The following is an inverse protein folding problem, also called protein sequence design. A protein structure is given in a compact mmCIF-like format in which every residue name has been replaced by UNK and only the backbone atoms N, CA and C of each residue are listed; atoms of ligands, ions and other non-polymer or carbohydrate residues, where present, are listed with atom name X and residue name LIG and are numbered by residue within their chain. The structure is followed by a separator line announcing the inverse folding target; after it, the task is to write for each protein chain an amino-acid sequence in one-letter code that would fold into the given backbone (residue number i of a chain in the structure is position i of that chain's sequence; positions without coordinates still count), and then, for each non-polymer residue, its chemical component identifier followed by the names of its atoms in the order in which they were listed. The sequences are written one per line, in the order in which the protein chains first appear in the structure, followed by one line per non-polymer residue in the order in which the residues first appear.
data_IF_462243674044
#
_entry.id   IF_462243674044
#
_cell.length_a   1.000
_cell.length_b   1.000
_cell.length_c   1.000
_cell.angle_alpha   90.00
_cell.angle_beta   90.00
_cell.angle_gamma   90.00
#
_symmetry.space_group_name_H-M   'P 1'
#
loop_
_entity.id
_entity.type
_entity.pdbx_description
1 polymer ?
#
# COMPACT_ATOMS: atom_id res chain seq x y z
N UNK A 1 -47.34 -8.70 39.85
CA UNK A 1 -45.89 -8.73 40.37
C UNK A 1 -45.33 -10.39 39.67
N UNK A 2 -44.32 -9.79 39.11
CA UNK A 2 -42.96 -10.17 38.59
C UNK A 2 -43.03 -12.00 38.28
N UNK A 3 -42.55 -12.09 36.93
CA UNK A 3 -41.15 -11.80 36.03
C UNK A 3 -41.73 -12.18 34.67
N UNK A 4 -40.54 -12.00 34.03
CA UNK A 4 -40.35 -12.26 32.79
C UNK A 4 -39.33 -13.09 32.15
N UNK A 5 -39.21 -14.07 31.15
CA UNK A 5 -38.16 -13.99 30.30
C UNK A 5 -37.63 -15.56 30.80
N UNK A 6 -38.01 -15.96 29.39
CA UNK A 6 -37.00 -17.31 29.29
C UNK A 6 -37.14 -18.41 28.11
N UNK A 7 -36.12 -17.27 27.03
CA UNK A 7 -36.59 -18.07 25.74
C UNK A 7 -35.25 -17.81 24.89
N UNK A 8 -34.63 -18.98 25.05
CA UNK A 8 -33.58 -19.61 24.34
C UNK A 8 -32.63 -18.37 23.14
N UNK A 9 -31.53 -18.56 23.50
CA UNK A 9 -30.81 -18.06 22.33
C UNK A 9 -30.23 -18.85 21.33
N UNK A 10 -30.67 -19.24 20.33
CA UNK A 10 -29.83 -19.76 19.21
C UNK A 10 -29.41 -18.99 18.59
N UNK A 11 -27.87 -18.82 18.56
CA UNK A 11 -26.75 -18.45 17.72
C UNK A 11 -26.77 -18.78 16.14
N UNK A 12 -26.90 -17.30 15.34
CA UNK A 12 -26.74 -17.31 14.15
C UNK A 12 -25.41 -16.43 14.00
N UNK A 13 -24.21 -17.70 13.68
CA UNK A 13 -23.01 -17.10 13.78
C UNK A 13 -22.65 -16.58 12.64
N UNK A 14 -23.10 -15.48 12.25
CA UNK A 14 -22.89 -14.19 10.86
C UNK A 14 -22.10 -13.37 10.86
N UNK A 15 -20.42 -13.67 10.94
CA UNK A 15 -19.38 -12.56 11.09
C UNK A 15 -19.89 -11.59 10.19
N UNK A 16 -20.06 -10.55 10.95
CA UNK A 16 -20.22 -8.99 10.18
C UNK A 16 -18.79 -8.53 10.13
N UNK A 17 -18.59 -9.07 8.95
CA UNK A 17 -17.36 -8.10 8.09
C UNK A 17 -17.58 -6.37 8.91
N UNK A 18 -17.06 -6.17 10.18
CA UNK A 18 -16.77 -4.47 10.68
C UNK A 18 -16.33 -3.90 9.16
N UNK A 19 -17.03 -3.39 8.57
CA UNK A 19 -16.59 -2.66 7.75
C UNK A 19 -15.62 -1.38 8.64
N UNK A 20 -14.52 -1.53 7.94
CA UNK A 20 -13.48 -0.63 8.27
C UNK A 20 -13.61 0.79 8.20
N UNK A 21 -13.38 1.90 8.79
CA UNK A 21 -14.20 3.47 8.44
C UNK A 21 -13.20 3.67 7.50
N UNK A 22 -14.18 4.01 6.60
CA UNK A 22 -13.41 4.72 5.19
C UNK A 22 -13.44 6.15 5.90
N UNK A 23 -11.92 6.60 5.00
CA UNK A 23 -11.39 8.42 5.15
C UNK A 23 -10.82 9.02 3.51
N UNK A 24 -11.24 9.71 3.06
CA UNK A 24 -10.34 10.49 2.27
C UNK A 24 -9.37 11.18 2.74
N UNK A 25 -8.12 11.04 2.18
CA UNK A 25 -6.58 11.54 2.29
C UNK A 25 -6.28 11.80 1.12
N UNK A 26 -5.97 12.75 0.84
CA UNK A 26 -5.00 13.60 -0.50
C UNK A 26 -5.70 13.28 -1.84
N UNK A 27 -7.37 13.20 -1.48
CA UNK A 27 -8.44 13.15 -2.45
C UNK A 27 -8.63 11.71 -2.82
N UNK A 28 -7.96 10.50 -1.94
CA UNK A 28 -8.33 9.40 -2.28
C UNK A 28 -8.83 8.67 -1.08
N UNK A 29 -10.08 7.57 -0.83
CA UNK A 29 -10.83 6.92 -0.53
C UNK A 29 -9.80 5.66 0.02
N UNK A 30 -9.34 5.67 1.17
CA UNK A 30 -8.25 4.85 2.14
C UNK A 30 -8.88 3.83 2.68
N UNK A 31 -8.94 2.59 3.25
CA UNK A 31 -9.19 2.08 4.56
C UNK A 31 -8.01 1.58 4.97
N UNK A 32 -7.61 0.96 6.26
CA UNK A 32 -6.43 0.38 6.92
C UNK A 32 -6.53 -1.03 5.67
N UNK A 33 -5.22 -1.29 5.78
CA UNK A 33 -4.78 -2.60 4.66
C UNK A 33 -4.90 -3.95 5.22
N UNK A 34 -4.55 -5.06 4.98
CA UNK A 34 -4.14 -6.30 4.99
C UNK A 34 -2.82 -6.25 5.28
N UNK A 35 -2.08 -6.47 6.47
CA UNK A 35 -0.51 -6.28 6.66
C UNK A 35 -0.35 -7.58 6.64
N UNK A 36 -0.77 -8.91 6.21
CA UNK A 36 -0.15 -10.25 6.14
C UNK A 36 0.02 -10.10 4.55
N UNK A 37 -0.64 -9.23 3.83
CA UNK A 37 -0.13 -9.10 2.12
C UNK A 37 0.79 -8.23 1.26
N UNK A 38 2.18 -8.51 1.80
CA UNK A 38 3.28 -7.76 1.49
C UNK A 38 3.46 -7.07 0.31
N UNK A 39 3.80 -5.54 -0.11
CA UNK A 39 3.77 -4.93 -1.25
C UNK A 39 2.84 -4.36 -1.78
N UNK A 40 2.23 -4.47 -3.06
CA UNK A 40 0.72 -3.56 -3.59
C UNK A 40 0.20 -5.04 -3.86
N UNK A 41 -0.74 -5.55 -3.44
CA UNK A 41 -1.59 -6.50 -4.39
C UNK A 41 -3.14 -5.75 -4.02
N UNK A 42 -3.42 -5.96 -5.66
CA UNK A 42 -4.58 -5.39 -6.30
C UNK A 42 -5.90 -6.36 -6.07
N UNK A 43 -7.16 -5.99 -5.80
CA UNK A 43 -8.22 -6.29 -5.62
C UNK A 43 -9.15 -5.57 -5.92
N UNK A 44 -10.35 -6.55 -5.95
CA UNK A 44 -11.86 -6.06 -6.34
C UNK A 44 -11.84 -3.85 -7.10
N UNK A 45 -11.79 -3.53 -5.80
CA UNK A 45 -12.37 -1.66 -5.83
C UNK A 45 -10.65 -1.36 -5.37
N UNK A 46 -9.66 -1.78 -5.84
CA UNK A 46 -8.56 -1.12 -5.51
C UNK A 46 -7.32 -1.94 -5.20
N UNK A 47 -6.44 -1.40 -4.43
CA UNK A 47 -5.24 -2.32 -4.09
C UNK A 47 -4.64 -1.72 -2.53
N UNK A 48 -4.45 -3.06 -2.11
CA UNK A 48 -3.62 -3.30 -0.78
C UNK A 48 -1.95 -2.61 -0.95
N UNK A 49 -1.64 -1.53 0.07
CA UNK A 49 -0.30 -1.84 0.04
C UNK A 49 0.44 -1.74 1.46
N UNK A 50 0.86 -2.83 1.53
CA UNK A 50 1.46 -3.20 2.95
C UNK A 50 3.41 -3.05 2.56
N UNK A 51 4.05 -2.79 3.53
CA UNK A 51 5.55 -1.88 3.49
C UNK A 51 5.83 -2.40 5.30
N UNK A 52 7.15 -2.51 5.40
CA UNK A 52 7.41 -3.01 6.14
C UNK A 52 8.85 -2.01 6.84
N UNK A 53 8.42 -1.36 7.76
CA UNK A 53 10.29 -0.21 7.83
C UNK A 53 10.01 -0.42 9.50
N UNK A 54 11.74 -0.80 10.11
CA UNK A 54 12.02 -0.78 11.35
C UNK A 54 12.86 1.25 11.15
N UNK A 55 12.18 1.86 12.22
CA UNK A 55 12.81 3.39 12.35
C UNK A 55 11.90 4.34 11.52
N UNK A 56 11.08 4.21 10.73
CA UNK A 56 10.35 5.34 10.01
C UNK A 56 9.52 5.79 10.85
N UNK A 57 9.66 7.73 10.36
CA UNK A 57 8.71 8.04 11.34
C UNK A 57 7.70 8.19 10.43
N UNK A 58 7.39 7.94 9.27
CA UNK A 58 6.63 8.74 8.36
C UNK A 58 6.69 7.47 6.86
N UNK A 59 5.88 7.18 6.28
CA UNK A 59 5.84 6.55 5.01
C UNK A 59 4.33 7.43 4.56
N UNK A 60 4.92 7.85 2.74
CA UNK A 60 4.23 8.25 1.81
C UNK A 60 4.18 7.51 0.76
N UNK A 61 3.03 7.02 0.56
CA UNK A 61 2.78 6.44 -1.04
C UNK A 61 2.26 7.13 -2.18
N UNK A 62 3.83 6.82 -3.37
CA UNK A 62 3.42 7.96 -4.40
C UNK A 62 2.88 7.09 -5.52
N UNK A 63 2.35 8.09 -5.99
CA UNK A 63 1.88 7.26 -7.06
C UNK A 63 1.87 8.02 -8.57
N UNK A 64 1.91 7.70 -9.76
CA UNK A 64 2.69 7.98 -11.11
C UNK A 64 1.80 7.91 -12.20
N UNK A 65 1.71 8.29 -13.41
CA UNK A 65 1.35 8.05 -14.46
C UNK A 65 2.66 7.45 -15.12
N UNK A 66 1.97 6.31 -15.95
CA UNK A 66 3.02 5.66 -16.54
C UNK A 66 3.84 6.82 -17.33
N UNK A 67 5.53 6.52 -17.28
CA UNK A 67 6.52 7.13 -18.02
C UNK A 67 6.72 9.12 -17.27
N UNK A 68 5.49 9.37 -16.32
CA UNK A 68 5.92 10.69 -15.70
C UNK A 68 6.86 10.75 -14.87
N UNK A 69 8.00 12.01 -14.61
CA UNK A 69 8.55 12.24 -13.86
C UNK A 69 8.13 12.20 -11.91
N UNK A 70 6.73 12.57 -12.19
CA UNK A 70 6.35 13.82 -11.02
C UNK A 70 5.39 12.64 -10.59
N UNK A 71 4.87 12.32 -9.14
CA UNK A 71 3.76 11.85 -8.61
C UNK A 71 2.53 12.61 -8.85
N UNK A 72 1.54 11.92 -9.36
CA UNK A 72 0.30 13.12 -9.65
C UNK A 72 -0.64 12.67 -7.95
N UNK A 73 -0.41 12.15 -7.25
CA UNK A 73 -0.62 11.97 -6.27
C UNK A 73 0.38 11.65 -4.74
N UNK A 74 0.50 12.12 -3.50
CA UNK A 74 1.23 11.43 -3.05
C UNK A 74 0.32 11.19 -1.06
N UNK A 75 -0.03 10.12 -0.90
CA UNK A 75 -1.01 9.18 0.22
C UNK A 75 -0.08 9.22 1.77
N UNK A 76 -0.01 10.12 2.21
CA UNK A 76 0.80 9.51 3.92
C UNK A 76 -0.24 8.27 4.41
N UNK A 77 0.40 7.46 4.73
CA UNK A 77 0.09 6.09 5.29
C UNK A 77 -0.66 7.02 6.93
N UNK A 78 -1.65 6.93 7.27
CA UNK A 78 -1.91 7.45 8.98
C UNK A 78 -1.44 6.02 9.99
N UNK A 79 -1.40 7.01 11.39
CA UNK A 79 -0.41 6.44 11.79
C UNK A 79 -1.36 5.05 12.57
N UNK A 80 -2.41 5.69 12.91
CA UNK A 80 -3.08 4.19 13.24
C UNK A 80 -3.04 3.29 12.42
N UNK A 81 -3.24 3.20 10.86
CA UNK A 81 -2.35 2.25 9.93
C UNK A 81 -1.22 1.30 10.19
N UNK A 82 -1.21 1.57 10.86
CA UNK A 82 0.70 1.09 11.29
C UNK A 82 0.14 0.00 12.30
N UNK A 83 0.73 -1.59 12.18
CA UNK A 83 0.52 -2.22 13.26
C UNK A 83 2.30 -2.76 13.57
N UNK A 84 2.39 -2.55 14.50
CA UNK A 84 4.08 -2.76 15.01
C UNK A 84 5.02 -2.00 13.76
N UNK A 85 5.54 -2.52 13.16
CA UNK A 85 6.59 -2.07 11.87
C UNK A 85 6.08 -1.85 10.87
N UNK A 86 4.78 -2.57 10.60
CA UNK A 86 4.38 -2.74 9.26
C UNK A 86 3.05 -1.72 9.18
N UNK A 87 3.40 -0.86 8.01
CA UNK A 87 2.25 0.06 7.40
C UNK A 87 1.48 -0.64 6.56
N UNK A 88 0.00 -0.60 6.24
CA UNK A 88 -0.53 -0.89 5.31
C UNK A 88 -2.30 -0.18 5.67
N UNK A 89 -2.13 -0.10 3.94
CA UNK A 89 -3.18 0.74 3.36
C UNK A 89 -4.01 0.53 2.08
N UNK A 90 -5.26 0.29 1.85
CA UNK A 90 -5.97 0.12 1.16
C UNK A 90 -6.39 1.24 0.46
N UNK A 91 -6.12 1.26 -1.09
CA UNK A 91 -6.52 2.33 -1.47
C UNK A 91 -7.62 2.35 -2.88
N UNK A 92 -9.02 2.90 -2.70
CA UNK A 92 -9.98 2.54 -3.68
C UNK A 92 -9.68 3.01 -4.73
N UNK A 93 -10.18 2.94 -5.99
CA UNK A 93 -10.27 3.65 -7.42
C UNK A 93 -9.19 3.59 -8.45
N UNK A 94 -8.57 2.67 -7.69
CA UNK A 94 -6.73 2.91 -8.37
C UNK A 94 -7.08 2.60 -9.69
N UNK A 95 -6.28 2.59 -11.04
CA UNK A 95 -6.37 1.95 -12.44
C UNK A 95 -5.10 1.36 -12.39
N UNK A 96 -5.01 0.02 -12.00
CA UNK A 96 -3.85 -0.32 -11.97
C UNK A 96 -3.00 -0.59 -12.89
N UNK A 97 -3.76 -0.92 -14.52
CA UNK A 97 -2.92 -0.78 -15.65
C UNK A 97 -2.15 0.45 -15.85
N UNK A 98 -2.43 1.42 -15.50
CA UNK A 98 -1.52 2.77 -16.10
C UNK A 98 -0.78 3.51 -14.81
N UNK A 99 -1.13 2.63 -13.49
CA UNK A 99 -0.07 3.10 -12.70
C UNK A 99 1.37 2.64 -12.06
N UNK A 100 2.24 3.28 -11.96
CA UNK A 100 3.51 3.07 -11.07
C UNK A 100 2.89 3.79 -9.55
N UNK A 101 4.19 2.87 -8.81
CA UNK A 101 4.40 3.37 -7.34
C UNK A 101 5.59 3.25 -7.15
N UNK A 102 5.37 4.12 -5.67
CA UNK A 102 7.17 4.04 -4.99
C UNK A 102 6.71 4.64 -3.39
N UNK A 103 7.62 4.61 -2.82
CA UNK A 103 7.59 5.48 -1.30
C UNK A 103 8.31 6.46 -0.85
N UNK A 104 7.95 7.26 -0.22
CA UNK A 104 9.03 8.00 0.23
C UNK A 104 9.15 7.84 2.03
N UNK A 105 10.04 7.59 2.58
CA UNK A 105 10.20 7.03 3.74
C UNK A 105 10.94 8.32 5.10
N UNK A 106 10.37 8.93 5.76
CA UNK A 106 10.96 9.69 6.71
C UNK A 106 11.47 9.14 8.19
N UNK A 107 12.43 9.59 8.94
CA UNK A 107 12.79 8.88 9.69
C UNK A 107 14.29 9.76 10.39
N UNK A 108 15.00 8.59 10.95
CA UNK A 108 16.31 9.63 11.45
C UNK A 108 17.39 9.56 10.71
N UNK A 109 17.99 10.72 10.07
CA UNK A 109 19.36 10.77 9.87
C UNK A 109 20.23 10.55 10.68
N UNK A 110 21.16 9.62 10.69
CA UNK A 110 22.58 9.52 11.60
C UNK A 110 23.27 8.17 10.81
N UNK A 111 23.72 8.86 10.01
CA UNK A 111 24.96 8.19 9.22
C UNK A 111 26.14 6.80 10.26
N UNK A 112 26.09 8.26 11.04
CA UNK A 112 27.34 7.60 11.66
C UNK A 112 26.71 5.88 12.94
N UNK A 113 25.44 5.82 12.74
CA UNK A 113 24.40 4.90 13.39
C UNK A 113 23.60 4.00 12.38
N UNK A 114 24.28 4.36 10.62
CA UNK A 114 23.46 3.21 9.90
C UNK A 114 22.19 4.00 9.64
N UNK A 115 21.39 5.02 10.17
CA UNK A 115 20.31 5.44 10.17
C UNK A 115 20.52 6.42 8.97
N UNK A 116 19.94 6.29 7.70
CA UNK A 116 19.84 6.67 6.67
C UNK A 116 18.25 6.94 6.14
N UNK A 117 17.52 7.78 6.72
CA UNK A 117 16.51 7.94 6.12
C UNK A 117 16.22 9.17 5.58
N UNK A 118 15.80 9.33 4.48
CA UNK A 118 15.57 10.60 4.14
C UNK A 118 14.52 10.50 3.09
N UNK A 119 13.75 11.48 3.71
CA UNK A 119 11.99 11.43 2.48
C UNK A 119 11.96 11.82 1.19
N UNK A 120 13.40 12.47 0.54
CA UNK A 120 13.45 12.60 -0.63
C UNK A 120 13.44 12.05 -1.16
N UNK A 121 13.96 11.15 -0.85
CA UNK A 121 14.48 9.71 -1.78
C UNK A 121 12.93 9.09 -2.39
N UNK A 122 12.90 8.52 -3.41
CA UNK A 122 11.83 7.93 -4.19
C UNK A 122 12.85 6.18 -4.22
N UNK A 123 11.73 5.29 -3.39
CA UNK A 123 12.24 3.90 -2.93
C UNK A 123 10.98 2.78 -3.30
N UNK A 124 12.18 2.70 -4.82
CA UNK A 124 11.65 1.23 -4.43
C UNK A 124 10.58 0.55 -3.71
N UNK A 125 9.81 -0.28 -3.86
CA UNK A 125 8.79 -1.86 -3.36
C UNK A 125 10.12 -2.68 -3.09
N UNK A 126 10.64 -3.05 -1.77
CA UNK A 126 11.05 -4.18 -2.01
C UNK A 126 10.18 -5.82 -2.83
N UNK A 127 8.99 -5.59 -2.27
CA UNK A 127 8.03 -6.61 -2.93
C UNK A 127 7.73 -6.05 -3.88
N UNK A 128 8.03 -5.37 -4.70
CA UNK A 128 7.45 -4.90 -5.98
C UNK A 128 7.34 -6.77 -7.07
N UNK A 129 6.12 -6.89 -7.35
CA UNK A 129 6.15 -8.31 -8.64
C UNK A 129 7.07 -7.67 -9.76
N UNK A 130 6.29 -5.88 -10.59
CA UNK A 130 6.96 -5.52 -11.65
C UNK A 130 7.91 -4.55 -11.29
N UNK A 131 8.70 -4.22 -12.03
CA UNK A 131 9.76 -2.70 -11.94
C UNK A 131 9.33 -2.02 -12.59
N UNK A 132 9.89 -0.78 -13.26
CA UNK A 132 9.27 0.64 -14.40
C UNK A 132 11.03 1.32 -14.03
N UNK A 133 11.26 2.17 -14.83
CA UNK A 133 12.17 2.74 -15.19
C UNK A 133 13.17 2.75 -15.88
N UNK A 134 13.55 1.44 -16.43
CA UNK A 134 14.45 1.18 -17.64
C UNK A 134 13.97 0.49 -18.50
N UNK A 135 13.49 1.46 -19.49
CA UNK A 135 12.79 0.31 -20.57
C UNK A 135 13.84 0.32 -22.08
N UNK A 136 15.05 1.11 -21.97
CA UNK A 136 16.39 0.72 -22.89
C UNK A 136 17.15 0.34 -21.95
N UNK A 137 17.69 -0.92 -22.75
CA UNK A 137 18.70 -1.97 -22.85
C UNK A 137 19.92 -0.73 -22.49
N UNK A 138 20.77 -0.57 -21.83
CA UNK A 138 22.40 0.03 -22.13
C UNK A 138 22.29 1.56 -21.88
N UNK A 139 21.06 1.89 -21.43
CA UNK A 139 20.75 3.45 -21.45
C UNK A 139 20.68 3.62 -20.07
N UNK A 140 21.55 4.75 -19.32
CA UNK A 140 21.52 4.65 -17.99
C UNK A 140 20.64 6.15 -17.49
N UNK A 141 19.45 6.17 -18.45
CA UNK A 141 18.59 7.31 -18.27
C UNK A 141 17.73 7.62 -17.04
N UNK A 142 17.95 6.74 -15.81
CA UNK A 142 17.41 6.31 -14.98
C UNK A 142 17.87 6.91 -13.49
N UNK A 143 19.03 6.98 -13.42
CA UNK A 143 19.87 6.96 -12.17
C UNK A 143 19.42 8.56 -11.49
N UNK A 144 18.69 9.55 -11.95
CA UNK A 144 17.89 10.39 -11.14
C UNK A 144 16.54 10.41 -10.55
N UNK A 145 15.46 9.35 -11.40
CA UNK A 145 14.35 9.25 -10.88
C UNK A 145 13.90 8.50 -10.11
N UNK A 146 14.68 7.35 -9.86
CA UNK A 146 14.53 6.03 -9.30
C UNK A 146 13.92 4.99 -9.85
N UNK A 147 13.93 3.49 -9.53
CA UNK A 147 13.26 2.95 -9.78
C UNK A 147 11.65 2.54 -9.82
N UNK A 148 10.53 2.64 -10.11
CA UNK A 148 9.07 2.23 -9.51
C UNK A 148 8.63 0.96 -9.32
N UNK A 149 7.82 0.39 -8.54
CA UNK A 149 6.45 -0.52 -8.55
C UNK A 149 5.62 -0.27 -9.38
N UNK A 150 4.94 -1.52 -10.35
CA UNK A 150 3.87 -1.52 -10.67
C UNK A 150 3.12 -2.52 -10.15
N UNK A 151 1.63 -2.28 -10.59
CA UNK A 151 0.87 -3.17 -9.54
C UNK A 151 0.44 -4.63 -10.64
N UNK A 152 0.74 -5.72 -10.22
CA UNK A 152 0.06 -7.00 -11.58
C UNK A 152 -0.84 -7.39 -10.91
N UNK A 153 -1.78 -7.32 -11.46
CA UNK A 153 -2.75 -8.53 -11.48
C UNK A 153 -2.53 -10.09 -12.31
N UNK A 154 -2.91 -11.07 -11.10
CA UNK A 154 -2.67 -12.45 -11.27
C UNK A 154 -3.82 -12.73 -11.67
N UNK A 155 -4.26 -12.62 -12.67
CA UNK A 155 -5.50 -12.89 -13.71
C UNK A 155 -5.38 -14.07 -14.77
N UNK A 156 -3.79 -14.62 -14.55
CA UNK A 156 -3.58 -15.48 -15.85
C UNK A 156 -4.11 -16.98 -15.35
N UNK A 157 -5.12 -17.46 -15.91
CA UNK A 157 -5.38 -18.74 -16.12
C UNK A 157 -4.67 -19.82 -16.64
N UNK A 158 -3.85 -20.59 -16.48
CA UNK A 158 -3.11 -21.44 -17.34
C UNK A 158 -4.15 -22.66 -18.56
N UNK A 159 -5.42 -22.52 -18.25
CA UNK A 159 -5.97 -23.46 -18.57
C UNK A 159 -6.15 -24.67 -18.15
N UNK A 160 -7.25 -25.11 -17.51
CA UNK A 160 -7.60 -26.32 -17.17
C UNK A 160 -8.64 -27.10 -18.49
N UNK A 161 -7.77 -27.81 -19.38
CA UNK A 161 -8.39 -27.90 -20.77
C UNK A 161 -9.77 -28.99 -19.56
#
# INVERSE_FOLDING_TARGET
MSDAIQLNNRRGGGSKRQALAQRTVAGFRIRPGYYDMNGATAMQDGVNFTVYSNGATAIVLLLFRRDEKKPFAKIPFPQDYRIGKVYSMFVFGLQISELEYAFQVDGPWEPEKGLLFDKNHVLLDPFAKAVAGQRKWGENENTKLGYRGRVVKNDFEWGLE
#
